data_IF_656168807179
#
_entry.id   IF_656168807179
#
_cell.length_a   1.000
_cell.length_b   1.000
_cell.length_c   1.000
_cell.angle_alpha   90.00
_cell.angle_beta   90.00
_cell.angle_gamma   90.00
#
_symmetry.space_group_name_H-M   'P 1'
#
loop_
_entity.id
_entity.type
_entity.pdbx_description
1 polymer ?
#
# COMPACT_ATOMS: atom_id res chain seq x y z
N UNK A 1 -73.08 -22.56 -9.20
CA UNK A 1 -73.49 -23.13 -10.52
C UNK A 1 -72.89 -22.03 -11.51
N UNK A 2 -72.44 -21.74 -12.33
CA UNK A 2 -72.28 -20.84 -13.35
C UNK A 2 -71.26 -19.59 -12.99
N UNK A 3 -69.81 -19.63 -13.55
CA UNK A 3 -68.92 -19.82 -14.98
C UNK A 3 -68.98 -17.83 -15.90
N UNK A 4 -68.33 -17.47 -15.57
CA UNK A 4 -67.54 -16.27 -16.79
C UNK A 4 -67.98 -15.35 -17.39
N UNK A 5 -67.53 -14.61 -17.24
CA UNK A 5 -66.80 -13.45 -18.72
C UNK A 5 -66.85 -12.12 -18.33
N UNK A 6 -65.29 -11.66 -18.72
CA UNK A 6 -64.53 -11.70 -19.76
C UNK A 6 -64.85 -10.21 -19.81
N UNK A 7 -63.36 -9.22 -19.59
CA UNK A 7 -63.41 -8.11 -20.90
C UNK A 7 -63.23 -6.78 -19.48
N UNK A 8 -61.46 -6.23 -19.61
CA UNK A 8 -60.78 -5.93 -20.32
C UNK A 8 -60.46 -4.25 -20.00
N UNK A 9 -58.90 -4.06 -19.83
CA UNK A 9 -58.21 -3.24 -20.36
C UNK A 9 -56.78 -3.19 -18.89
N UNK A 10 -56.17 -3.51 -19.61
CA UNK A 10 -54.66 -2.77 -19.98
C UNK A 10 -53.79 -1.39 -19.10
N UNK A 11 -52.48 -1.65 -19.38
CA UNK A 11 -51.69 -0.76 -18.71
C UNK A 11 -51.04 -1.43 -17.50
N UNK A 12 -48.92 -1.57 -17.63
CA UNK A 12 -48.23 -1.75 -18.47
C UNK A 12 -47.28 -2.84 -17.90
N UNK A 13 -46.49 -3.37 -19.07
CA UNK A 13 -45.19 -3.70 -18.94
C UNK A 13 -43.90 -2.35 -18.66
N UNK A 14 -43.86 -2.21 -17.78
CA UNK A 14 -42.78 -1.96 -16.97
C UNK A 14 -41.25 -2.08 -17.51
N UNK A 15 -40.86 -2.05 -18.94
CA UNK A 15 -39.76 -2.36 -19.42
C UNK A 15 -38.92 -1.05 -18.77
N UNK A 16 -37.85 -1.62 -18.67
CA UNK A 16 -36.38 -0.84 -18.47
C UNK A 16 -35.74 -0.37 -17.19
N UNK A 17 -34.28 -1.28 -17.91
CA UNK A 17 -33.16 -0.92 -17.86
C UNK A 17 -32.69 -0.29 -16.28
N UNK A 18 -32.32 -1.18 -15.50
CA UNK A 18 -30.83 -1.02 -14.86
C UNK A 18 -30.10 -1.31 -15.71
N UNK A 19 -29.17 -0.40 -16.34
CA UNK A 19 -27.99 -1.07 -17.08
C UNK A 19 -27.21 -1.35 -15.75
N UNK A 20 -26.36 -2.50 -16.30
CA UNK A 20 -24.86 -2.49 -15.78
C UNK A 20 -24.36 -1.44 -16.23
N UNK A 21 -23.89 -0.35 -15.73
CA UNK A 21 -23.30 0.97 -16.52
C UNK A 21 -21.94 -0.07 -15.93
N UNK A 22 -21.47 0.16 -17.32
CA UNK A 22 -20.10 -0.59 -17.68
C UNK A 22 -19.28 0.33 -17.05
N UNK A 23 -18.91 0.24 -15.48
CA UNK A 23 -18.20 0.84 -14.74
C UNK A 23 -16.59 0.84 -15.82
N UNK A 24 -16.44 1.85 -16.20
CA UNK A 24 -15.45 1.62 -17.32
C UNK A 24 -14.39 2.37 -15.67
N UNK A 25 -13.72 0.77 -15.98
CA UNK A 25 -12.26 0.44 -14.53
C UNK A 25 -11.38 1.41 -15.50
N UNK A 26 -11.15 2.42 -15.89
CA UNK A 26 -10.44 3.39 -15.83
C UNK A 26 -10.07 4.87 -15.26
N UNK A 27 -11.15 4.58 -14.67
CA UNK A 27 -10.64 5.32 -13.49
C UNK A 27 -9.29 5.51 -12.59
N UNK A 28 -8.65 5.18 -13.09
CA UNK A 28 -7.22 4.84 -12.61
C UNK A 28 -6.48 6.35 -12.23
N UNK A 29 -6.37 6.40 -10.72
CA UNK A 29 -5.73 7.29 -10.25
C UNK A 29 -4.22 7.75 -10.68
N UNK A 30 -3.90 7.07 -11.55
CA UNK A 30 -2.30 7.12 -11.89
C UNK A 30 -2.69 8.96 -12.71
N UNK A 31 -1.99 9.49 -13.03
CA UNK A 31 -2.17 11.07 -13.65
C UNK A 31 -2.10 10.44 -15.49
N UNK A 32 -3.38 11.04 -15.94
CA UNK A 32 -3.41 10.40 -17.36
C UNK A 32 -2.41 11.14 -18.32
N UNK A 33 -1.70 10.54 -18.78
CA UNK A 33 -0.60 10.60 -19.51
C UNK A 33 0.76 9.87 -18.83
N UNK A 34 1.01 9.23 -17.42
CA UNK A 34 1.61 8.77 -16.87
C UNK A 34 2.29 7.28 -17.05
N UNK A 35 3.59 7.27 -18.02
CA UNK A 35 4.02 6.01 -18.87
C UNK A 35 5.31 5.56 -17.80
N UNK A 36 5.69 6.11 -17.42
CA UNK A 36 6.98 5.94 -16.66
C UNK A 36 7.33 6.04 -15.22
N UNK A 37 8.57 5.36 -14.57
CA UNK A 37 8.28 5.63 -13.13
C UNK A 37 9.52 4.90 -13.09
N UNK A 38 10.42 5.58 -12.04
CA UNK A 38 12.05 5.66 -11.73
C UNK A 38 11.89 4.94 -9.78
N UNK A 39 12.51 4.74 -9.11
CA UNK A 39 12.90 4.30 -8.19
C UNK A 39 14.25 4.02 -7.91
N UNK A 40 14.46 5.07 -7.07
CA UNK A 40 15.69 4.87 -6.44
C UNK A 40 16.32 4.16 -5.44
N UNK A 41 17.80 3.84 -5.50
CA UNK A 41 17.80 2.96 -4.08
C UNK A 41 17.23 3.82 -2.76
N UNK A 42 16.76 3.07 -1.53
CA UNK A 42 16.52 3.60 -0.41
C UNK A 42 17.59 3.29 0.27
N UNK A 43 18.65 4.50 0.53
CA UNK A 43 19.69 3.95 1.30
C UNK A 43 18.95 3.80 2.87
N UNK A 44 19.51 3.14 3.59
CA UNK A 44 19.51 2.80 5.40
C UNK A 44 20.79 3.74 5.90
N UNK A 45 20.06 4.51 6.50
CA UNK A 45 20.91 5.92 7.32
C UNK A 45 20.58 5.64 8.42
N UNK A 46 19.47 4.49 9.29
CA UNK A 46 18.90 4.33 10.52
C UNK A 46 20.32 3.69 10.96
N UNK A 47 20.16 4.25 13.10
CA UNK A 47 21.23 3.62 13.61
C UNK A 47 21.61 2.26 13.73
N UNK A 48 20.62 1.28 13.75
CA UNK A 48 20.68 -0.07 13.28
C UNK A 48 20.64 -0.37 12.04
N UNK A 49 21.30 -0.97 11.63
CA UNK A 49 22.01 -0.74 10.12
C UNK A 49 21.52 -2.68 9.61
N UNK A 50 20.06 -3.13 9.66
CA UNK A 50 20.10 -4.17 8.55
C UNK A 50 20.75 -4.32 7.18
N UNK A 51 21.89 -5.14 7.03
CA UNK A 51 22.32 -4.97 5.73
C UNK A 51 21.40 -4.89 4.65
N UNK A 52 20.81 -5.90 4.23
CA UNK A 52 19.66 -6.30 3.61
C UNK A 52 18.07 -5.58 3.11
N UNK A 53 17.89 -4.84 4.31
CA UNK A 53 16.61 -3.98 4.03
C UNK A 53 16.29 -2.49 2.94
N UNK A 54 17.66 -1.95 2.55
CA UNK A 54 17.45 -1.10 1.60
C UNK A 54 16.83 -1.64 -0.02
N UNK A 55 18.19 -3.11 -0.02
CA UNK A 55 17.39 -3.44 -1.32
C UNK A 55 16.14 -4.16 -1.16
N UNK A 56 16.14 -4.81 -0.42
CA UNK A 56 14.66 -5.65 0.41
C UNK A 56 13.45 -4.67 -0.37
N UNK A 57 13.13 -3.29 0.45
CA UNK A 57 12.55 -2.40 0.80
C UNK A 57 12.47 -2.08 -0.61
N UNK A 58 13.45 -1.21 -1.77
CA UNK A 58 13.72 -1.11 -2.95
C UNK A 58 13.09 -1.86 -3.95
N UNK A 59 13.33 -3.46 -4.02
CA UNK A 59 12.28 -4.10 -4.75
C UNK A 59 10.62 -4.73 -4.58
N UNK A 60 10.85 -4.67 -3.26
CA UNK A 60 8.96 -5.16 -2.52
C UNK A 60 8.38 -4.04 -3.43
N UNK A 61 9.24 -2.43 -3.17
CA UNK A 61 8.46 -1.50 -3.74
C UNK A 61 8.36 -1.26 -5.41
N UNK A 62 9.74 -1.26 -6.06
CA UNK A 62 9.09 -1.99 -7.55
C UNK A 62 8.19 -2.53 -7.82
N UNK A 63 8.36 -4.02 -6.66
CA UNK A 63 7.49 -5.60 -7.28
C UNK A 63 5.97 -4.60 -6.92
N UNK A 64 5.52 -3.72 -6.17
CA UNK A 64 3.64 -3.57 -5.75
C UNK A 64 3.20 -2.66 -6.86
N UNK A 65 4.34 -1.47 -7.22
CA UNK A 65 3.96 -0.56 -8.33
C UNK A 65 3.61 -1.26 -9.87
N UNK A 66 4.93 -2.57 -9.96
CA UNK A 66 4.61 -3.24 -10.82
C UNK A 66 3.48 -4.17 -10.93
N UNK A 67 2.79 -4.81 -10.23
CA UNK A 67 1.78 -5.46 -9.93
C UNK A 67 0.27 -4.80 -10.37
N UNK A 68 0.34 -3.33 -10.09
CA UNK A 68 -0.66 -2.57 -9.84
C UNK A 68 -1.20 -1.65 -10.98
N UNK A 69 0.29 -1.54 -11.53
CA UNK A 69 0.27 -0.24 -12.73
C UNK A 69 0.83 -0.95 -13.72
N UNK A 70 0.62 -0.73 -15.10
CA UNK A 70 1.44 -0.99 -16.58
C UNK A 70 2.38 -0.22 -16.57
N UNK A 71 2.93 0.76 -15.65
CA UNK A 71 4.01 1.86 -15.91
C UNK A 71 5.13 0.72 -16.11
N UNK A 72 6.31 2.01 -16.99
CA UNK A 72 7.31 1.39 -17.43
C UNK A 72 8.61 1.98 -16.64
N UNK A 73 9.26 1.39 -16.05
CA UNK A 73 10.70 0.93 -15.17
C UNK A 73 11.75 1.70 -16.28
N UNK A 74 12.48 3.24 -15.73
CA UNK A 74 13.57 3.87 -16.10
C UNK A 74 14.70 4.13 -15.01
N UNK A 75 15.58 4.12 -15.41
CA UNK A 75 16.71 4.28 -14.57
C UNK A 75 16.67 5.86 -13.64
N UNK A 76 16.25 6.55 -14.81
CA UNK A 76 16.23 8.16 -14.30
C UNK A 76 15.41 9.03 -15.04
N UNK A 77 14.79 9.71 -13.86
CA UNK A 77 13.54 10.90 -15.25
C UNK A 77 12.40 10.69 -15.51
N UNK A 78 11.75 9.59 -14.93
CA UNK A 78 10.50 8.67 -15.37
C UNK A 78 9.52 9.90 -15.07
N UNK A 79 8.11 9.33 -15.47
CA UNK A 79 7.07 10.30 -15.30
C UNK A 79 6.68 10.89 -13.48
N UNK A 80 7.06 9.37 -12.94
CA UNK A 80 6.87 9.15 -11.72
C UNK A 80 8.29 8.80 -10.97
N UNK A 81 8.62 9.76 -10.05
CA UNK A 81 10.19 9.21 -9.05
C UNK A 81 9.88 9.58 -7.83
N UNK A 82 10.55 8.02 -7.37
CA UNK A 82 10.72 7.64 -5.80
C UNK A 82 11.72 7.69 -5.51
N UNK A 83 12.58 8.63 -4.56
CA UNK A 83 13.53 8.85 -3.98
C UNK A 83 13.61 8.91 -2.12
N UNK A 84 14.36 8.37 -1.99
CA UNK A 84 14.24 8.33 0.03
C UNK A 84 15.26 7.67 0.67
N UNK A 85 15.20 7.54 2.12
CA UNK A 85 15.76 6.68 2.75
C UNK A 85 14.93 5.78 3.87
N UNK A 86 15.39 4.84 4.53
CA UNK A 86 14.98 4.34 5.27
C UNK A 86 15.65 5.02 6.93
N UNK A 87 15.16 5.96 7.56
CA UNK A 87 15.64 6.79 8.43
C UNK A 87 15.58 5.93 9.74
N UNK A 88 14.95 4.64 10.19
CA UNK A 88 14.50 4.33 11.67
C UNK A 88 14.40 2.74 11.41
N UNK A 89 15.16 2.03 12.21
CA UNK A 89 14.88 0.49 12.02
C UNK A 89 15.36 0.21 13.81
N UNK A 90 13.81 0.22 14.33
CA UNK A 90 13.84 -0.25 16.21
C UNK A 90 13.25 -1.35 16.34
N UNK A 91 14.07 -1.63 18.17
CA UNK A 91 13.01 -2.83 18.01
C UNK A 91 13.30 -2.50 19.71
N UNK A 92 11.98 -1.83 20.14
CA UNK A 92 11.71 -1.88 21.68
C UNK A 92 10.41 -3.06 22.49
N UNK A 93 10.76 -2.94 23.33
CA UNK A 93 9.38 -4.03 24.33
C UNK A 93 8.61 -2.93 24.28
N UNK A 94 7.22 -3.83 24.17
CA UNK A 94 6.18 -3.26 24.45
C UNK A 94 5.58 -3.41 25.96
N UNK A 95 5.32 -1.70 26.19
CA UNK A 95 4.82 -1.29 27.67
C UNK A 95 3.65 -2.22 27.36
N UNK A 96 3.12 -2.95 28.61
CA UNK A 96 1.92 -3.57 29.37
C UNK A 96 1.17 -2.39 29.79
N UNK A 97 -0.31 -2.00 29.04
CA UNK A 97 -0.88 -1.68 29.95
C UNK A 97 -1.53 -2.30 30.90
N UNK A 98 -1.83 -1.65 32.44
CA UNK A 98 -2.29 -2.24 33.50
C UNK A 98 -3.53 -2.88 33.75
N UNK A 99 -4.04 -2.82 32.28
CA UNK A 99 -5.68 -3.57 32.37
C UNK A 99 -5.66 -5.06 31.22
N UNK A 100 -4.67 -4.78 30.79
CA UNK A 100 -4.61 -6.14 29.95
C UNK A 100 -3.50 -7.16 30.09
N UNK A 101 -4.58 -8.71 30.19
CA UNK A 101 -3.92 -9.61 30.38
C UNK A 101 -1.97 -10.13 30.12
N UNK A 102 -1.23 -9.99 31.11
CA UNK A 102 0.34 -9.86 31.02
C UNK A 102 0.48 -10.65 29.87
N UNK A 103 1.00 -10.28 28.41
CA UNK A 103 1.80 -10.64 27.96
C UNK A 103 3.10 -10.61 27.48
N UNK A 104 3.37 -10.80 28.60
CA UNK A 104 5.14 -10.79 28.70
C UNK A 104 6.04 -11.35 27.71
N UNK A 105 6.62 -10.59 27.41
CA UNK A 105 7.99 -10.64 26.44
C UNK A 105 7.35 -10.53 24.83
N UNK A 106 6.21 -9.35 25.05
CA UNK A 106 6.42 -8.47 23.17
C UNK A 106 7.65 -7.54 23.52
N UNK A 107 7.70 -7.64 21.78
CA UNK A 107 8.46 -6.78 21.02
C UNK A 107 8.50 -6.26 19.90
N UNK A 108 8.42 -4.83 19.66
CA UNK A 108 8.14 -4.49 18.75
C UNK A 108 9.08 -4.14 17.84
N UNK A 109 8.95 -4.55 16.70
CA UNK A 109 10.03 -4.06 15.57
C UNK A 109 9.22 -2.88 14.48
N UNK A 110 9.87 -1.93 14.41
CA UNK A 110 9.41 -0.66 13.73
C UNK A 110 10.27 0.25 12.76
N UNK A 111 9.84 0.04 11.40
CA UNK A 111 10.77 0.51 10.02
C UNK A 111 10.19 1.95 9.86
N UNK A 112 11.17 3.05 9.63
CA UNK A 112 10.71 4.43 9.44
C UNK A 112 11.26 5.31 8.10
N UNK A 113 10.10 5.12 6.82
CA UNK A 113 11.25 5.39 5.81
C UNK A 113 10.58 7.17 5.52
N UNK A 114 11.71 8.10 4.69
CA UNK A 114 11.25 8.94 4.45
C UNK A 114 11.38 8.86 2.61
N UNK A 115 9.54 9.40 2.20
CA UNK A 115 9.85 9.15 0.73
C UNK A 115 9.60 10.54 0.20
N UNK A 116 10.50 11.06 -0.71
CA UNK A 116 9.84 11.81 -1.99
C UNK A 116 9.16 11.17 -3.14
N UNK A 117 8.01 11.70 -3.33
CA UNK A 117 7.58 11.32 -4.70
C UNK A 117 7.34 12.43 -5.49
N UNK A 118 8.20 12.37 -6.87
CA UNK A 118 7.82 13.63 -7.80
C UNK A 118 6.80 12.99 -8.74
N UNK A 119 6.00 13.70 -9.32
CA UNK A 119 4.82 13.53 -10.62
C UNK A 119 5.14 14.69 -10.92
N UNK A 120 6.02 14.41 -12.19
CA UNK A 120 6.26 15.40 -13.11
C UNK A 120 4.82 15.89 -14.16
N UNK A 121 4.06 15.58 -14.17
CA UNK A 121 2.95 15.52 -14.74
C UNK A 121 1.63 16.52 -13.74
N UNK A 122 1.83 16.20 -12.74
CA UNK A 122 0.27 16.79 -11.82
C UNK A 122 1.55 17.21 -10.33
N UNK A 123 2.13 18.56 -10.73
CA UNK A 123 3.54 18.35 -9.67
C UNK A 123 2.41 18.34 -8.24
N UNK A 124 1.15 19.11 -8.24
CA UNK A 124 0.63 19.22 -6.83
C UNK A 124 0.37 18.09 -6.63
N UNK A 125 0.59 17.12 -6.46
CA UNK A 125 0.36 15.82 -6.24
C UNK A 125 2.09 15.11 -5.78
N UNK A 126 3.18 15.67 -6.18
CA UNK A 126 4.15 15.55 -5.75
C UNK A 126 4.12 15.54 -3.96
N UNK A 127 4.93 14.59 -3.17
CA UNK A 127 4.89 14.37 -1.78
C UNK A 127 6.10 14.42 -1.04
N UNK A 128 6.49 15.22 0.18
CA UNK A 128 7.58 14.57 1.13
C UNK A 128 7.08 14.09 2.37
N UNK A 129 7.09 12.73 2.20
CA UNK A 129 6.52 12.43 3.63
C UNK A 129 6.85 11.46 4.43
N UNK A 130 7.28 11.03 5.32
CA UNK A 130 7.40 9.88 6.35
C UNK A 130 5.98 9.35 6.72
N UNK A 131 6.45 7.47 6.21
CA UNK A 131 5.50 6.58 6.47
C UNK A 131 6.77 5.57 7.62
N UNK A 132 5.55 5.38 8.53
CA UNK A 132 6.16 4.34 9.78
C UNK A 132 5.17 3.21 9.92
N UNK A 133 5.67 1.96 10.15
CA UNK A 133 5.08 0.56 10.07
C UNK A 133 5.68 0.10 11.23
N UNK A 134 4.52 -1.27 11.84
CA UNK A 134 5.54 -2.08 13.20
C UNK A 134 4.65 -3.05 12.81
N UNK A 135 5.02 -4.49 13.45
CA UNK A 135 5.08 -5.56 13.68
C UNK A 135 5.66 -6.25 15.05
N UNK A 136 4.67 -6.47 16.51
CA UNK A 136 4.84 -6.84 17.12
C UNK A 136 5.23 -8.51 17.09
N UNK A 137 5.99 -9.02 17.71
CA UNK A 137 6.24 -10.55 17.93
C UNK A 137 6.77 -10.91 19.10
N UNK A 138 6.69 -11.72 19.62
CA UNK A 138 6.75 -12.74 20.97
C UNK A 138 8.70 -12.97 20.97
N UNK A 139 9.21 -12.38 21.77
CA UNK A 139 10.81 -12.31 22.38
C UNK A 139 11.28 -13.40 22.60
N UNK A 140 10.67 -14.40 23.32
CA UNK A 140 10.73 -15.16 24.33
C UNK A 140 10.34 -16.69 23.90
N UNK A 141 9.57 -16.77 22.79
CA UNK A 141 9.16 -18.16 21.61
C UNK A 141 10.31 -18.51 20.91
N UNK A 142 10.84 -17.64 20.42
CA UNK A 142 12.10 -17.72 19.33
C UNK A 142 13.18 -16.49 19.23
N UNK A 143 14.03 -16.53 18.78
CA UNK A 143 15.33 -15.19 18.55
C UNK A 143 14.74 -14.45 17.81
N UNK A 144 15.25 -12.78 17.80
CA UNK A 144 14.34 -12.58 17.21
C UNK A 144 15.43 -12.55 15.17
N UNK A 145 16.71 -13.01 15.46
CA UNK A 145 16.89 -13.35 14.25
C UNK A 145 16.42 -14.13 13.03
N UNK A 146 15.60 -15.37 13.99
CA UNK A 146 14.88 -16.32 13.03
C UNK A 146 13.82 -15.56 12.55
N UNK A 147 13.46 -15.03 13.00
CA UNK A 147 11.93 -14.25 12.76
C UNK A 147 11.65 -12.56 12.01
N UNK A 148 13.18 -12.11 12.22
CA UNK A 148 13.69 -10.95 11.15
C UNK A 148 13.04 -10.86 9.73
N UNK A 149 13.20 -11.93 8.95
CA UNK A 149 13.13 -11.80 7.63
C UNK A 149 11.89 -11.80 7.64
N UNK A 150 10.89 -12.05 8.37
CA UNK A 150 9.57 -12.47 7.81
C UNK A 150 9.00 -11.24 8.57
N UNK A 151 9.53 -10.16 9.57
CA UNK A 151 9.21 -9.22 10.08
C UNK A 151 9.24 -8.12 9.35
N UNK A 152 10.20 -8.15 8.60
CA UNK A 152 10.67 -7.20 7.94
C UNK A 152 9.93 -7.35 6.42
N UNK A 153 9.56 -8.29 5.71
CA UNK A 153 9.19 -8.96 4.56
C UNK A 153 7.23 -7.90 5.14
N UNK A 154 6.54 -8.52 6.03
CA UNK A 154 5.18 -7.97 6.22
C UNK A 154 5.28 -6.52 6.50
N UNK A 155 6.35 -5.76 7.27
CA UNK A 155 5.74 -4.27 7.71
C UNK A 155 6.38 -3.39 6.22
N UNK A 156 7.39 -4.21 5.38
CA UNK A 156 7.78 -3.55 4.28
C UNK A 156 6.61 -3.70 3.03
N UNK A 157 5.53 -5.07 2.94
CA UNK A 157 4.72 -5.14 2.47
C UNK A 157 3.58 -3.85 2.78
N UNK A 158 3.18 -3.64 4.03
CA UNK A 158 2.64 -2.45 5.06
C UNK A 158 2.79 -0.98 4.00
N UNK A 159 4.09 -0.59 3.98
CA UNK A 159 4.88 0.62 3.72
C UNK A 159 4.53 0.58 2.70
N UNK A 160 5.19 -0.12 1.54
CA UNK A 160 4.79 -0.02 0.14
C UNK A 160 3.62 0.12 -0.56
N UNK A 161 2.56 -0.77 0.31
CA UNK A 161 1.07 -0.07 -0.10
C UNK A 161 0.51 1.04 0.53
N UNK A 162 1.09 1.40 1.60
CA UNK A 162 0.87 2.68 1.85
C UNK A 162 1.29 3.68 1.15
N UNK A 163 2.75 3.82 0.54
CA UNK A 163 3.42 4.84 -0.17
C UNK A 163 2.84 4.35 -1.63
N UNK A 164 2.59 3.87 -2.17
CA UNK A 164 2.02 3.38 -3.14
C UNK A 164 0.33 3.90 -3.26
N UNK A 165 -0.27 3.48 -2.29
CA UNK A 165 -1.68 4.64 -2.40
C UNK A 165 -1.84 5.94 -2.28
N UNK A 166 -0.70 6.33 -1.53
CA UNK A 166 -0.85 7.80 -1.27
C UNK A 166 -0.11 8.57 -2.99
N UNK A 167 0.69 7.48 -3.81
CA UNK A 167 1.21 8.49 -4.71
C UNK A 167 0.33 8.15 -6.35
N UNK A 168 -0.53 7.14 -5.92
CA UNK A 168 -1.28 6.53 -6.78
C UNK A 168 -2.71 6.17 -6.99
N UNK A 169 -2.87 5.83 -5.56
CA UNK A 169 -4.42 6.16 -5.09
C UNK A 169 -5.21 7.30 -4.68
N UNK A 170 -6.08 8.22 -5.21
CA UNK A 170 -6.92 9.47 -4.79
C UNK A 170 -7.55 8.72 -4.53
N UNK A 171 -8.13 8.36 -2.84
CA UNK A 171 -8.68 8.11 -2.17
C UNK A 171 -9.62 9.61 -1.79
#
# INVERSE_FOLDING_TARGET
>A
MKIKILFFLFIPFFMLQSGCGVYSFTGGSISAGMKTVSVLVFENTAQLINPNLSQAFTEDLKSRIRSQTSLSFVRVEGDANFQGRITDYTIQPVAIQANQQQTAGLTRLTITIQVKYANKIEVDKSFDQTFTRFKDFNSQGAPFTTQEATLVKDINQQLTEDIYNKAFANW
#
